data_IF_586411233143
#
_entry.id   IF_586411233143
#
_cell.length_a   1.000
_cell.length_b   1.000
_cell.length_c   1.000
_cell.angle_alpha   90.00
_cell.angle_beta   90.00
_cell.angle_gamma   90.00
#
_symmetry.space_group_name_H-M   'P 1'
#
loop_
_entity.id
_entity.type
_entity.pdbx_description
1 polymer ?
#
# COMPACT_ATOMS: atom_id res chain seq x y z
N UNK A 1 12.10 -3.11 -16.74
CA UNK A 1 11.35 -2.46 -15.60
C UNK A 1 12.52 -2.22 -15.02
N UNK A 2 12.60 -0.92 -13.89
CA UNK A 2 13.93 -0.70 -13.58
C UNK A 2 13.62 -1.74 -11.87
N UNK A 3 14.55 -1.80 -11.46
CA UNK A 3 15.00 -2.35 -10.26
C UNK A 3 15.21 -1.63 -8.95
N UNK A 4 14.89 -2.09 -7.72
CA UNK A 4 15.31 -0.96 -6.75
C UNK A 4 15.02 -1.99 -5.20
N UNK A 5 16.27 -2.21 -4.54
CA UNK A 5 16.69 -2.72 -3.02
C UNK A 5 15.96 -2.19 -1.88
N UNK A 6 14.66 -2.79 -1.60
CA UNK A 6 14.24 -2.40 -0.33
C UNK A 6 14.21 -3.52 0.89
N UNK A 7 14.56 -2.84 1.97
CA UNK A 7 14.58 -3.68 3.58
C UNK A 7 13.14 -4.80 3.95
N UNK A 8 11.89 -3.47 3.61
CA UNK A 8 10.78 -4.58 3.74
C UNK A 8 10.53 -5.73 2.86
N UNK A 9 10.62 -5.25 1.34
CA UNK A 9 10.01 -6.23 0.70
C UNK A 9 11.53 -6.99 -0.19
N UNK A 10 12.25 -6.78 -0.17
CA UNK A 10 13.67 -7.11 -1.23
C UNK A 10 14.09 -6.36 -2.57
N UNK A 11 14.14 -6.66 -3.55
CA UNK A 11 14.20 -6.35 -4.88
C UNK A 11 12.64 -6.22 -5.06
N UNK A 12 12.60 -4.59 -5.80
CA UNK A 12 11.07 -4.46 -5.85
C UNK A 12 11.21 -4.31 -7.60
N UNK A 13 10.52 -4.62 -8.89
CA UNK A 13 10.49 -4.28 -9.85
C UNK A 13 9.12 -3.19 -10.00
N UNK A 14 9.18 -1.89 -11.05
CA UNK A 14 8.12 -0.99 -10.95
C UNK A 14 8.65 -0.32 -12.38
N UNK A 15 7.87 0.63 -12.83
CA UNK A 15 7.62 1.09 -14.48
C UNK A 15 8.00 2.51 -13.69
N UNK A 16 8.52 2.74 -14.76
CA UNK A 16 9.23 4.44 -14.41
C UNK A 16 7.60 5.37 -14.57
N UNK A 17 6.31 5.07 -15.28
CA UNK A 17 5.51 5.55 -15.12
C UNK A 17 4.64 5.65 -13.83
N UNK A 18 4.95 5.14 -12.98
CA UNK A 18 4.47 5.06 -11.49
C UNK A 18 5.09 5.57 -10.65
N UNK A 19 6.19 6.36 -11.01
CA UNK A 19 7.15 6.80 -9.51
C UNK A 19 6.53 8.29 -9.45
N UNK A 20 6.07 8.57 -8.41
CA UNK A 20 5.40 9.67 -7.80
C UNK A 20 6.48 10.27 -7.57
N UNK A 21 6.57 12.04 -7.91
CA UNK A 21 7.53 13.29 -7.64
C UNK A 21 6.73 13.92 -7.00
N UNK A 22 7.48 13.86 -5.04
CA UNK A 22 7.30 14.98 -4.08
C UNK A 22 8.81 16.30 -4.61
N UNK A 23 8.46 17.42 -5.11
CA UNK A 23 9.43 17.93 -5.43
C UNK A 23 10.24 18.92 -4.68
N UNK A 24 9.24 18.61 -3.32
CA UNK A 24 9.63 19.60 -2.12
C UNK A 24 10.54 18.43 -1.07
N UNK A 25 9.79 16.97 -1.33
CA UNK A 25 10.59 15.93 -0.35
C UNK A 25 9.26 15.81 0.21
N UNK A 26 9.03 15.31 1.77
CA UNK A 26 8.44 15.63 2.55
C UNK A 26 8.92 16.35 3.99
N UNK A 27 8.26 16.68 4.71
CA UNK A 27 8.43 17.52 6.41
C UNK A 27 9.60 16.98 6.75
N UNK A 28 10.90 17.63 6.77
CA UNK A 28 11.93 17.36 7.54
C UNK A 28 12.56 15.84 6.52
N UNK A 29 12.42 15.58 5.70
CA UNK A 29 12.93 15.00 4.56
C UNK A 29 12.89 15.34 3.27
N UNK A 30 13.54 16.41 2.93
CA UNK A 30 13.44 17.64 1.91
C UNK A 30 13.89 16.92 0.83
N UNK A 31 14.98 15.88 0.85
CA UNK A 31 16.13 14.76 -0.15
C UNK A 31 14.96 13.51 -0.43
N UNK A 32 13.97 13.22 -0.37
CA UNK A 32 13.44 12.02 -0.59
C UNK A 32 12.24 12.30 -1.07
N UNK A 33 12.60 12.56 -2.72
CA UNK A 33 11.81 13.13 -3.60
C UNK A 33 11.20 11.98 -4.66
N UNK A 34 11.28 10.99 -4.76
CA UNK A 34 11.31 9.78 -5.69
C UNK A 34 10.36 8.58 -4.81
N UNK A 35 9.47 8.18 -4.78
CA UNK A 35 8.61 7.49 -4.23
C UNK A 35 7.27 6.53 -5.63
N UNK A 36 7.03 5.52 -4.84
CA UNK A 36 6.22 4.67 -5.76
C UNK A 36 5.32 3.91 -4.33
N UNK A 37 3.46 3.76 -5.20
CA UNK A 37 2.89 2.96 -3.54
C UNK A 37 2.82 1.60 -3.98
N UNK A 38 3.03 0.89 -3.35
CA UNK A 38 3.00 -0.47 -3.24
C UNK A 38 1.80 -1.38 -2.52
N UNK A 39 0.90 -2.15 -2.91
CA UNK A 39 -0.18 -2.82 -2.08
C UNK A 39 0.18 -3.93 -0.99
N UNK A 40 -0.23 -4.19 0.28
CA UNK A 40 -0.29 -4.60 0.86
C UNK A 40 -1.07 -6.08 1.34
N UNK A 41 -1.86 -6.17 0.06
CA UNK A 41 -2.77 -7.11 -0.02
C UNK A 41 -3.88 -6.94 0.79
N UNK A 42 -5.03 -7.60 -0.17
CA UNK A 42 -6.49 -7.36 -0.13
C UNK A 42 -7.10 -7.41 1.39
N UNK A 43 -6.54 -8.11 2.31
CA UNK A 43 -6.50 -8.33 3.93
C UNK A 43 -6.79 -6.31 4.62
N UNK A 44 -6.01 -5.76 3.98
CA UNK A 44 -5.43 -4.78 4.39
C UNK A 44 -5.81 -3.43 3.86
N UNK A 45 -6.92 -2.30 3.98
CA UNK A 45 -7.53 -1.47 2.80
C UNK A 45 -6.24 -0.47 3.47
N UNK A 46 -4.93 -0.33 3.43
CA UNK A 46 -3.42 0.55 3.64
C UNK A 46 -2.68 0.43 2.36
N UNK A 47 -2.22 1.19 1.87
CA UNK A 47 -0.95 0.90 0.85
C UNK A 47 0.17 1.50 1.67
N UNK A 48 1.50 0.78 0.74
CA UNK A 48 3.04 1.54 1.33
C UNK A 48 3.32 2.44 0.48
N UNK A 49 4.03 3.24 0.81
CA UNK A 49 4.34 4.61 0.36
C UNK A 49 6.29 4.59 0.71
N UNK A 50 6.66 3.43 -0.42
CA UNK A 50 8.05 3.51 -0.41
C UNK A 50 9.17 4.55 -1.27
N UNK A 51 10.07 5.23 -0.35
CA UNK A 51 11.17 5.65 -1.15
C UNK A 51 12.22 5.11 -2.25
N UNK A 52 12.06 5.78 -3.52
CA UNK A 52 13.18 4.73 -4.60
C UNK A 52 14.53 5.81 -4.39
N UNK A 53 14.46 6.99 -2.88
CA UNK A 53 15.68 7.63 -3.21
C UNK A 53 16.64 6.48 -1.96
N UNK A 54 15.85 5.89 -0.67
CA UNK A 54 16.07 5.38 0.20
C UNK A 54 15.39 4.07 0.30
N UNK A 55 15.93 2.78 -0.05
CA UNK A 55 15.26 1.38 0.18
C UNK A 55 14.66 0.59 1.90
N UNK A 56 15.66 1.54 3.31
CA UNK A 56 15.05 1.19 4.04
C UNK A 56 14.15 2.00 4.38
N UNK A 57 13.57 3.64 3.87
CA UNK A 57 12.34 3.94 4.37
C UNK A 57 11.48 3.68 3.66
N UNK A 58 9.91 4.35 4.38
CA UNK A 58 8.53 4.10 3.29
C UNK A 58 7.44 4.18 4.41
N UNK A 59 6.06 4.62 4.15
CA UNK A 59 5.42 4.82 5.17
C UNK A 59 3.67 4.03 4.94
N UNK A 60 3.09 3.06 6.06
CA UNK A 60 1.99 3.05 5.66
C UNK A 60 1.02 4.26 5.13
N UNK A 61 0.29 3.69 4.21
CA UNK A 61 -0.64 5.19 4.33
C UNK A 61 -2.19 4.59 3.75
N UNK A 62 -3.10 5.27 3.96
CA UNK A 62 -4.45 5.31 3.82
C UNK A 62 -5.07 6.27 3.38
N UNK A 63 -6.36 6.02 2.50
CA UNK A 63 -7.44 7.27 2.37
C UNK A 63 -8.05 7.11 3.54
N UNK A 64 -8.19 8.89 3.52
CA UNK A 64 -8.52 9.81 5.07
C UNK A 64 -9.95 9.47 4.99
N UNK A 65 -10.86 9.14 4.21
CA UNK A 65 -12.46 8.56 4.64
C UNK A 65 -12.29 7.58 5.76
N UNK A 66 -11.70 6.83 5.74
CA UNK A 66 -11.04 5.61 7.20
C UNK A 66 -11.11 6.50 8.58
N UNK A 67 -10.86 7.59 8.57
CA UNK A 67 -10.31 8.02 9.97
C UNK A 67 -11.44 9.20 10.27
N UNK A 68 -12.07 10.29 8.96
CA UNK A 68 -12.83 11.13 9.29
C UNK A 68 -13.70 10.97 8.04
N UNK A 69 -14.76 10.91 8.52
CA UNK A 69 -16.06 11.15 7.49
C UNK A 69 -15.99 11.89 6.30
N UNK A 70 -16.11 13.10 7.08
CA UNK A 70 -16.29 14.37 6.14
C UNK A 70 -14.92 15.10 5.57
N UNK A 71 -13.85 14.24 5.63
CA UNK A 71 -12.24 14.78 5.17
C UNK A 71 -12.38 15.57 3.44
N UNK A 72 -12.73 16.00 3.44
CA UNK A 72 -12.97 17.21 2.31
C UNK A 72 -11.99 18.37 2.11
N UNK A 73 -10.57 18.31 1.33
CA UNK A 73 -9.49 20.02 1.42
C UNK A 73 -9.88 20.51 -0.14
N UNK A 74 -9.66 21.85 0.08
CA UNK A 74 -10.00 22.88 -0.82
C UNK A 74 -8.37 23.15 -1.47
N UNK A 75 -7.61 21.98 -2.11
CA UNK A 75 -6.80 22.57 -2.96
C UNK A 75 -6.86 23.81 -3.87
N UNK A 76 -5.69 24.57 -3.47
CA UNK A 76 -6.00 25.54 -4.10
C UNK A 76 -5.29 25.68 -5.43
N UNK A 77 -5.44 26.66 -5.85
CA UNK A 77 -5.01 26.53 -7.76
C UNK A 77 -3.54 26.88 -7.55
N UNK A 78 -2.94 27.52 -6.50
CA UNK A 78 -1.41 27.45 -6.84
C UNK A 78 -0.81 26.03 -6.39
N UNK A 79 -1.20 25.30 -5.79
CA UNK A 79 -0.86 23.79 -5.51
C UNK A 79 -1.53 22.91 -6.71
N UNK A 80 -2.87 23.38 -7.05
CA UNK A 80 -2.60 22.65 -8.74
C UNK A 80 -1.92 23.27 -9.87
N UNK A 81 -1.16 24.61 -9.75
CA UNK A 81 -0.47 24.50 -10.89
C UNK A 81 1.28 24.11 -10.63
N UNK A 82 1.33 23.92 -9.42
CA UNK A 82 2.54 23.28 -9.18
C UNK A 82 2.90 21.59 -9.41
N UNK A 83 1.58 20.97 -9.12
CA UNK A 83 1.98 19.95 -9.41
C UNK A 83 1.45 19.44 -11.25
N UNK A 84 0.58 20.65 -11.77
CA UNK A 84 0.69 20.46 -13.42
C UNK A 84 -0.88 19.94 -13.75
N UNK A 85 -1.59 20.01 -12.71
CA UNK A 85 -3.15 19.50 -12.96
C UNK A 85 -3.73 20.18 -13.52
N UNK A 86 -5.01 19.41 -14.71
CA UNK A 86 -6.02 19.81 -15.23
C UNK A 86 -7.12 19.54 -14.40
N UNK A 87 -7.87 18.77 -13.62
CA UNK A 87 -8.93 18.77 -12.99
C UNK A 87 -9.11 18.48 -12.24
N UNK A 88 -9.57 18.76 -10.83
CA UNK A 88 -10.07 18.19 -9.40
C UNK A 88 -9.71 16.90 -9.42
N UNK A 89 -11.09 15.91 -10.18
CA UNK A 89 -10.87 14.85 -10.41
C UNK A 89 -9.30 14.01 -10.13
N UNK A 90 -8.26 14.68 -10.64
CA UNK A 90 -7.03 14.21 -11.43
C UNK A 90 -6.31 14.07 -9.63
N UNK A 91 -6.57 14.40 -8.58
CA UNK A 91 -6.06 14.24 -7.33
C UNK A 91 -6.79 13.32 -6.29
N UNK A 92 -5.56 12.48 -5.86
CA UNK A 92 -5.58 11.39 -5.61
C UNK A 92 -5.37 12.14 -3.76
N UNK A 93 -5.75 11.79 -2.60
CA UNK A 93 -5.20 12.20 -1.17
C UNK A 93 -5.44 10.78 -0.48
N UNK A 94 -4.33 10.76 0.01
CA UNK A 94 -3.49 9.89 0.88
C UNK A 94 -3.34 10.66 2.54
N UNK A 95 -2.87 9.72 3.38
CA UNK A 95 -2.66 10.40 4.97
C UNK A 95 -1.40 9.21 5.21
N UNK A 96 -0.29 9.90 5.90
CA UNK A 96 0.80 8.94 6.46
C UNK A 96 -0.09 8.38 7.92
N UNK A 97 0.54 7.14 7.68
CA UNK A 97 -0.41 6.55 9.19
C UNK A 97 0.71 5.74 9.84
N UNK A 98 -0.07 5.65 11.76
CA UNK A 98 1.16 5.13 12.27
C UNK A 98 0.55 3.86 12.45
N UNK A 99 0.93 2.98 12.84
CA UNK A 99 0.49 1.19 13.77
C UNK A 99 1.13 1.38 14.79
N UNK A 100 0.56 1.10 15.38
CA UNK A 100 0.42 1.00 17.22
C UNK A 100 1.52 -0.25 17.91
N UNK A 101 2.08 -0.47 18.71
CA UNK A 101 2.59 -2.05 19.28
C UNK A 101 1.58 -2.62 19.40
N UNK A 102 2.06 -3.57 18.70
CA UNK A 102 1.11 -5.14 18.72
C UNK A 102 -0.49 -4.80 17.58
N UNK A 103 0.20 -3.75 16.91
CA UNK A 103 -1.41 -3.19 15.98
C UNK A 103 -2.15 -3.34 16.50
N UNK A 104 -2.40 -2.86 17.64
CA UNK A 104 -3.70 -2.79 18.41
C UNK A 104 -4.56 -1.62 18.00
N UNK A 105 -3.93 -0.49 18.09
CA UNK A 105 -4.05 0.43 17.23
C UNK A 105 -3.28 1.09 15.86
N UNK A 106 -4.43 1.88 15.36
CA UNK A 106 -4.21 2.44 13.73
C UNK A 106 -4.21 4.27 13.87
N UNK A 107 -3.48 5.24 13.68
CA UNK A 107 -3.61 6.79 13.58
C UNK A 107 -2.90 7.04 12.39
N UNK A 108 -4.33 7.91 11.95
CA UNK A 108 -3.67 8.88 10.75
C UNK A 108 -3.15 10.33 11.02
N UNK A 109 -2.43 10.78 9.89
CA UNK A 109 -2.26 12.28 10.25
C UNK A 109 -3.02 12.74 9.05
N UNK A 110 -4.38 13.68 9.76
CA UNK A 110 -4.64 14.54 9.02
C UNK A 110 -4.52 15.93 8.77
N UNK A 111 -3.55 16.76 9.40
CA UNK A 111 -2.46 17.69 9.13
C UNK A 111 -2.03 17.76 8.30
N UNK A 112 -1.39 16.95 7.91
CA UNK A 112 0.03 16.82 6.72
C UNK A 112 -0.35 16.06 5.36
N UNK A 113 -1.27 15.62 4.93
CA UNK A 113 -1.96 14.63 3.93
C UNK A 113 -0.75 15.02 2.73
N UNK A 114 -0.70 13.64 1.78
CA UNK A 114 -0.12 13.42 0.80
C UNK A 114 -1.47 13.62 -0.16
N UNK A 115 -1.24 15.21 -1.28
CA UNK A 115 -1.94 15.42 -2.41
C UNK A 115 -1.14 14.95 -3.58
N UNK A 116 -1.47 13.93 -4.90
CA UNK A 116 -0.54 13.23 -5.61
C UNK A 116 -1.53 13.72 -6.73
N UNK A 117 -1.50 13.88 -7.77
CA UNK A 117 -1.91 14.37 -9.00
C UNK A 117 -1.56 12.98 -9.86
N UNK A 118 -2.68 12.35 -10.60
CA UNK A 118 -2.84 10.47 -10.70
C UNK A 118 -2.22 10.63 -12.46
N UNK A 119 -2.59 11.81 -13.28
CA UNK A 119 -1.97 12.07 -14.75
C UNK A 119 -0.20 12.67 -15.01
N UNK A 120 -0.30 13.59 -13.80
CA UNK A 120 1.59 14.17 -13.76
C UNK A 120 2.35 13.15 -13.07
N UNK A 121 1.82 12.62 -12.31
CA UNK A 121 2.56 11.79 -10.70
C UNK A 121 3.07 12.33 -10.22
N UNK A 122 2.94 14.09 -10.15
CA UNK A 122 3.59 15.03 -9.46
C UNK A 122 2.68 14.98 -7.88
N UNK A 123 3.22 15.50 -6.80
CA UNK A 123 2.26 15.48 -5.58
C UNK A 123 3.42 16.39 -4.68
N UNK A 124 2.91 16.75 -3.35
CA UNK A 124 3.23 17.25 -2.66
C UNK A 124 2.92 16.39 -0.91
N UNK A 125 3.71 17.56 0.22
CA UNK A 125 2.89 16.91 1.57
C UNK A 125 1.98 18.56 1.56
N UNK A 126 0.72 18.62 2.07
CA UNK A 126 -0.01 19.87 2.25
C UNK A 126 0.01 20.08 3.85
N UNK A 127 0.48 21.35 4.22
CA UNK A 127 -0.58 21.76 5.98
C UNK A 127 -1.73 21.87 5.96
N UNK A 128 -2.39 21.51 6.50
CA UNK A 128 -3.97 21.67 6.48
C UNK A 128 -3.72 22.32 7.79
N UNK A 129 -4.79 23.54 8.11
CA UNK A 129 -4.95 24.21 9.14
C UNK A 129 -6.58 24.24 9.64
N UNK A 130 -6.80 23.30 9.97
CA UNK A 130 -9.01 22.89 10.14
C UNK A 130 -8.89 22.09 11.69
N UNK A 131 -9.16 23.11 12.55
CA UNK A 131 -9.41 22.57 14.06
C UNK A 131 -10.42 21.29 14.22
N UNK A 132 -11.03 20.46 13.06
CA UNK A 132 -11.51 19.32 12.85
C UNK A 132 -10.57 18.37 12.60
N UNK A 133 -9.74 18.51 12.63
CA UNK A 133 -8.57 17.21 11.82
C UNK A 133 -7.70 17.09 12.89
N UNK A 134 -7.26 15.99 13.01
CA UNK A 134 -5.89 15.78 14.66
C UNK A 134 -4.34 14.90 13.25
N UNK A 135 -3.68 15.33 13.94
CA UNK A 135 -1.98 14.72 13.88
C UNK A 135 -2.31 12.76 13.91
N UNK A 136 -3.45 12.96 14.55
CA UNK A 136 -3.34 11.38 15.57
C UNK A 136 -5.03 11.24 15.54
N UNK A 137 -5.34 11.15 14.50
CA UNK A 137 -6.80 10.56 14.14
C UNK A 137 -7.02 9.16 14.56
N UNK A 138 -7.59 8.59 15.35
CA UNK A 138 -7.53 7.21 14.93
C UNK A 138 -8.76 6.44 13.95
N UNK A 139 -8.49 5.33 13.75
CA UNK A 139 -9.30 4.95 12.34
C UNK A 139 -10.38 4.43 12.63
N UNK A 140 -11.61 4.51 12.30
CA UNK A 140 -12.55 3.70 12.33
C UNK A 140 -12.68 2.18 11.95
N UNK A 141 -12.49 1.46 12.77
CA UNK A 141 -12.25 -0.21 12.30
C UNK A 141 -13.73 -1.05 11.77
N UNK A 142 -14.61 -0.08 12.18
CA UNK A 142 -16.05 -0.50 11.43
C UNK A 142 -15.86 -0.69 9.49
N UNK A 143 -15.68 0.75 9.32
CA UNK A 143 -15.10 0.94 7.98
C UNK A 143 -14.11 0.23 7.54
N UNK A 144 -12.67 0.03 8.51
CA UNK A 144 -11.64 -1.10 8.01
C UNK A 144 -12.10 -2.37 7.54
N UNK A 145 -12.83 -2.93 8.40
CA UNK A 145 -13.75 -4.16 8.54
C UNK A 145 -14.89 -4.62 6.95
N UNK A 146 -15.39 -3.42 6.52
CA UNK A 146 -15.72 -3.28 5.51
C UNK A 146 -15.63 -3.33 4.43
N UNK A 147 -14.18 -2.05 4.56
CA UNK A 147 -13.39 -2.20 2.79
C UNK A 147 -12.72 -3.59 2.75
N UNK A 148 -11.90 -4.06 3.47
CA UNK A 148 -11.70 -5.65 3.68
C UNK A 148 -12.03 -6.46 2.86
N UNK A 149 -13.26 -6.34 3.32
CA UNK A 149 -14.66 -7.30 2.31
C UNK A 149 -14.61 -6.44 1.05
N UNK A 150 -14.82 -5.38 0.63
CA UNK A 150 -14.86 -5.04 -0.53
C UNK A 150 -13.79 -5.64 -1.82
N UNK A 151 -12.77 -5.14 -1.27
CA UNK A 151 -11.73 -6.02 -1.72
C UNK A 151 -11.34 -7.19 -1.97
N UNK A 152 -11.68 -7.70 -1.33
CA UNK A 152 -11.73 -9.50 -1.02
C UNK A 152 -12.80 -10.26 -1.98
N UNK A 153 -13.47 -8.73 -2.27
CA UNK A 153 -15.07 -9.52 -3.04
C UNK A 153 -14.30 -9.89 -4.91
N UNK A 154 -14.50 -8.79 -5.47
CA UNK A 154 -13.91 -7.99 -6.75
C UNK A 154 -13.14 -9.56 -7.30
N UNK A 155 -12.01 -10.00 -6.59
CA UNK A 155 -11.25 -10.63 -6.88
C UNK A 155 -11.67 -12.10 -7.08
N UNK A 156 -13.24 -12.56 -7.05
CA UNK A 156 -13.55 -13.66 -7.28
C UNK A 156 -14.51 -13.68 -8.90
N UNK A 157 -14.35 -13.00 -9.43
CA UNK A 157 -14.81 -12.46 -10.75
C UNK A 157 -14.37 -13.53 -12.02
N UNK A 158 -13.01 -14.39 -12.06
CA UNK A 158 -12.22 -14.93 -12.85
C UNK A 158 -11.38 -16.34 -12.34
N UNK A 159 -12.45 -17.66 -12.32
CA UNK A 159 -11.69 -18.85 -11.89
C UNK A 159 -12.58 -19.32 -12.66
N UNK A 160 -11.54 -19.71 -13.56
CA UNK A 160 -12.13 -20.96 -14.68
C UNK A 160 -12.62 -22.14 -13.86
N UNK A 161 -13.28 -23.02 -14.18
CA UNK A 161 -13.45 -24.56 -13.62
C UNK A 161 -12.87 -25.26 -13.93
N UNK A 162 -11.88 -26.13 -12.46
CA UNK A 162 -10.75 -26.96 -13.05
C UNK A 162 -10.80 -28.06 -14.03
N UNK A 163 -10.03 -28.40 -14.68
CA UNK A 163 -10.52 -29.89 -15.69
C UNK A 163 -10.01 -31.06 -14.84
N UNK A 164 -10.64 -31.52 -14.58
CA UNK A 164 -9.84 -33.19 -13.43
C UNK A 164 -9.83 -34.34 -14.30
N UNK A 165 -8.71 -34.21 -15.77
CA UNK A 165 -8.19 -34.64 -16.54
C UNK A 165 -7.15 -34.71 -16.67
N UNK A 166 -5.90 -35.82 -15.76
CA UNK A 166 -5.11 -36.86 -16.35
C UNK A 166 -4.02 -37.72 -15.53
N UNK A 167 -3.85 -38.70 -15.83
CA UNK A 167 -2.64 -39.68 -15.31
C UNK A 167 -1.24 -39.90 -15.70
N UNK A 168 -0.07 -40.27 -14.85
CA UNK A 168 0.70 -40.87 -15.06
C UNK A 168 2.11 -40.67 -13.77
N UNK A 169 2.27 -41.61 -12.92
CA UNK A 169 3.29 -42.86 -13.32
C UNK A 169 4.31 -42.51 -14.35
N UNK A 170 5.82 -42.85 -13.98
CA UNK A 170 6.36 -43.80 -12.49
C UNK A 170 7.92 -43.74 -12.79
N UNK A 171 8.88 -44.35 -11.85
CA UNK A 171 9.38 -45.52 -11.07
C UNK A 171 10.50 -45.09 -9.90
N UNK A 172 10.47 -46.00 -9.13
CA UNK A 172 11.59 -46.26 -7.92
C UNK A 172 12.46 -44.74 -7.41
N UNK A 173 13.02 -45.20 -6.13
CA UNK A 173 13.07 -46.74 -5.54
C UNK A 173 14.41 -46.60 -4.22
N UNK A 174 13.94 -47.02 -3.30
CA UNK A 174 15.14 -47.90 -2.75
C UNK A 174 14.78 -48.62 -1.39
N UNK A 175 15.71 -49.64 -1.13
CA UNK A 175 15.76 -50.54 0.18
C UNK A 175 16.27 -49.94 1.64
N UNK A 176 15.56 -50.44 2.65
CA UNK A 176 15.84 -51.56 3.44
C UNK A 176 14.98 -51.85 4.89
N UNK A 177 15.43 -52.48 6.07
CA UNK A 177 15.65 -53.68 6.09
C UNK A 177 14.46 -54.34 7.15
N UNK A 178 14.29 -55.87 6.58
CA UNK A 178 13.29 -56.69 7.88
C UNK A 178 14.43 -57.10 8.94
N UNK A 179 14.00 -57.72 9.81
CA UNK A 179 13.87 -58.85 10.64
C UNK A 179 12.74 -59.96 10.92
N UNK A 180 13.29 -61.16 10.87
CA UNK A 180 12.82 -62.38 11.04
C UNK A 180 13.50 -63.41 12.17
N UNK A 181 13.06 -64.31 12.64
CA UNK A 181 11.86 -64.99 13.04
C UNK A 181 11.85 -65.05 14.84
N UNK A 182 10.06 -64.89 15.44
CA UNK A 182 10.52 -66.31 16.81
C UNK A 182 10.03 -67.57 16.26
N UNK A 183 10.96 -68.39 17.28
CA UNK A 183 10.49 -69.96 17.20
C UNK A 183 11.33 -70.48 17.85
N UNK A 184 11.07 -70.98 19.68
CA UNK A 184 10.96 -72.30 20.16
C UNK A 184 12.35 -72.75 20.31
#
# INVERSE_FOLDING_TARGET
MPKFTTVRFGELEYRSEDVIHLDDGLVGMPNLTSWIILDMGDDVPMKWFQSLDRGDFGFPVSQPYLFHDEYDLSISKGVQARLGTRQATDLATMIITTVHAGGTKVTGNLLAPLVIDTETRKGCQLTVDDARFSMRQEINYFKFGLAVKSEASDNRADVPPEDQSSQARTVAGSQEIAPEPAGV
#
